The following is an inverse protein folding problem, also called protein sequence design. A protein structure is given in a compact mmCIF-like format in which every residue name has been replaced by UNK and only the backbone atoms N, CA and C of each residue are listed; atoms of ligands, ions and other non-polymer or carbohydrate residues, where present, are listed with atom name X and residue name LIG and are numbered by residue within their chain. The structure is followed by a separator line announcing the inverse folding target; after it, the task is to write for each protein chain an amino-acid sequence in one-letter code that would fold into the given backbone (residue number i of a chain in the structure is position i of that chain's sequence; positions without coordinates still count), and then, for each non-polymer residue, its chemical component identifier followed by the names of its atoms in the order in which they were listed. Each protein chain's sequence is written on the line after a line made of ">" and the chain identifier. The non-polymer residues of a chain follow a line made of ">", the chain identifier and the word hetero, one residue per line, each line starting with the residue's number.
data_IF_229439498327
#
_entry.id   IF_229439498327
#
_cell.length_a   1.000
_cell.length_b   1.000
_cell.length_c   1.000
_cell.angle_alpha   90.00
_cell.angle_beta   90.00
_cell.angle_gamma   90.00
#
_symmetry.space_group_name_H-M   'P 1'
#
loop_
_entity.id
_entity.type
_entity.pdbx_description
1 polymer ?
#
# COMPACT_ATOMS: atom_id res chain seq x y z
N UNK A 1 13.24 15.34 36.58
CA UNK A 1 12.00 13.90 37.60
C UNK A 1 10.72 14.63 36.49
N UNK A 2 10.26 15.48 37.01
CA UNK A 2 8.50 16.19 36.53
C UNK A 2 8.96 16.76 35.02
N UNK A 3 9.70 17.55 34.53
CA UNK A 3 9.96 17.79 33.56
C UNK A 3 10.38 16.89 32.54
N UNK A 4 11.35 15.75 32.61
CA UNK A 4 11.91 14.95 31.95
C UNK A 4 10.10 13.51 31.28
N UNK A 5 9.19 13.46 32.84
CA UNK A 5 8.15 12.57 32.67
C UNK A 5 7.26 13.53 31.58
N UNK A 6 7.10 15.12 31.59
CA UNK A 6 6.47 15.54 30.65
C UNK A 6 6.69 15.65 29.38
N UNK A 7 8.42 15.70 29.31
CA UNK A 7 8.69 15.89 27.91
C UNK A 7 7.97 14.04 27.18
N UNK A 8 8.88 13.22 27.88
CA UNK A 8 8.12 11.56 27.41
C UNK A 8 6.63 11.63 27.22
N UNK A 9 5.86 12.01 27.52
CA UNK A 9 4.67 12.08 27.25
C UNK A 9 4.09 12.67 26.16
N UNK A 10 4.61 13.72 25.77
CA UNK A 10 4.61 14.80 25.14
C UNK A 10 5.20 14.48 23.42
N UNK A 11 5.85 13.80 24.04
CA UNK A 11 6.90 12.84 22.92
C UNK A 11 6.54 11.75 22.41
N UNK A 12 5.30 10.67 23.14
CA UNK A 12 4.65 9.77 23.14
C UNK A 12 3.57 10.20 22.51
N UNK A 13 2.67 11.53 22.92
CA UNK A 13 1.72 11.94 22.39
C UNK A 13 1.89 12.14 20.82
N UNK A 14 3.21 13.02 20.50
CA UNK A 14 3.75 13.45 18.89
C UNK A 14 3.71 12.03 18.26
N UNK A 15 4.43 10.75 18.87
CA UNK A 15 4.61 9.67 18.12
C UNK A 15 3.21 9.04 17.75
N UNK A 16 2.17 8.94 18.50
CA UNK A 16 1.10 8.26 18.15
C UNK A 16 0.39 9.12 17.14
N UNK A 17 0.05 10.26 17.27
CA UNK A 17 -0.18 11.30 15.96
C UNK A 17 0.24 10.82 15.10
N UNK A 18 1.30 10.74 14.84
CA UNK A 18 2.41 10.82 13.60
C UNK A 18 2.52 9.52 13.23
N UNK A 19 2.04 8.34 13.74
CA UNK A 19 2.20 6.64 12.96
C UNK A 19 0.71 6.16 12.70
N UNK A 20 -0.56 7.34 12.98
CA UNK A 20 -1.92 7.17 13.04
C UNK A 20 -1.78 7.64 11.52
N UNK A 21 -1.41 8.77 10.99
CA UNK A 21 -1.86 9.54 10.18
C UNK A 21 -0.41 8.86 8.87
N UNK A 22 0.37 8.29 9.41
CA UNK A 22 1.33 7.39 8.21
C UNK A 22 0.78 6.19 7.90
N UNK A 23 0.06 5.69 8.80
CA UNK A 23 -0.85 4.39 8.44
C UNK A 23 -2.07 4.83 7.23
N UNK A 24 -2.68 6.08 7.80
CA UNK A 24 -3.94 6.59 6.80
C UNK A 24 -3.55 6.69 5.33
N UNK A 25 -2.08 7.61 5.20
CA UNK A 25 -1.09 7.58 4.17
C UNK A 25 -0.77 6.61 3.72
N UNK A 26 -0.49 5.11 4.76
CA UNK A 26 -0.16 3.92 3.53
C UNK A 26 -1.18 3.40 2.81
N UNK A 27 -2.14 3.16 3.98
CA UNK A 27 -3.76 2.65 3.56
C UNK A 27 -4.07 2.84 2.14
N UNK A 28 -4.54 4.76 1.78
CA UNK A 28 -4.31 5.50 1.14
C UNK A 28 -3.61 5.21 -0.63
N UNK A 29 -2.77 5.09 -0.27
CA UNK A 29 -1.71 4.12 -1.33
C UNK A 29 -1.86 2.90 -1.63
N UNK A 30 -2.26 2.27 -1.02
CA UNK A 30 -2.38 1.14 -1.27
C UNK A 30 -3.69 0.97 -1.80
N UNK A 31 -4.64 1.55 -1.60
CA UNK A 31 -6.04 1.98 -2.49
C UNK A 31 -5.91 2.17 -4.00
N UNK A 32 -4.90 3.76 -4.26
CA UNK A 32 -4.55 4.19 -5.62
C UNK A 32 -3.84 2.72 -6.27
N UNK A 33 -2.79 2.48 -5.89
CA UNK A 33 -2.28 1.17 -6.40
C UNK A 33 -2.94 0.11 -6.67
N UNK A 34 -3.98 0.10 -6.28
CA UNK A 34 -4.78 -1.71 -6.58
C UNK A 34 -6.01 -0.91 -7.37
N UNK A 35 -6.28 0.55 -7.60
CA UNK A 35 -7.01 1.03 -8.99
C UNK A 35 -6.17 1.42 -10.16
N UNK A 36 -5.02 1.80 -9.75
CA UNK A 36 -3.79 1.40 -11.06
C UNK A 36 -3.93 -0.17 -11.49
N UNK A 37 -3.33 -1.35 -10.91
CA UNK A 37 -3.55 -2.43 -11.18
C UNK A 37 -4.83 -2.49 -12.27
N UNK A 38 -5.78 -1.91 -12.21
CA UNK A 38 -7.74 -2.76 -12.76
C UNK A 38 -7.49 -1.62 -14.07
N UNK A 39 -7.17 -0.47 -13.59
CA UNK A 39 -6.63 0.54 -14.87
C UNK A 39 -5.31 0.12 -16.01
N UNK A 40 -4.78 -0.52 -15.03
CA UNK A 40 -3.39 -1.27 -16.28
C UNK A 40 -3.83 -2.69 -17.00
N UNK A 41 -4.70 -3.23 -16.22
CA UNK A 41 -5.13 -4.83 -16.88
C UNK A 41 -6.33 -4.46 -17.88
N UNK A 42 -6.67 -3.75 -17.91
CA UNK A 42 -7.82 -3.17 -18.98
C UNK A 42 -7.44 -2.75 -19.82
N UNK A 43 -6.24 -1.90 -19.67
CA UNK A 43 -5.15 -0.96 -20.60
C UNK A 43 -4.83 -1.58 -21.44
N UNK A 44 -3.78 -3.57 -21.30
CA UNK A 44 -3.69 -4.42 -21.47
C UNK A 44 -4.32 -5.38 -22.21
N UNK A 45 -5.58 -5.35 -21.74
CA UNK A 45 -6.30 -6.32 -22.15
C UNK A 45 -6.95 -5.44 -23.82
N UNK A 46 -6.84 -4.30 -23.68
CA UNK A 46 -7.41 -3.29 -24.74
C UNK A 46 -6.41 -3.70 -25.96
N UNK A 47 -5.10 -3.45 -25.85
CA UNK A 47 -4.28 -3.61 -26.32
C UNK A 47 -4.01 -5.13 -27.22
N UNK A 48 -3.92 -5.95 -26.28
CA UNK A 48 -4.10 -7.19 -26.56
C UNK A 48 -4.92 -7.82 -27.60
N UNK A 49 -6.60 -7.24 -27.80
CA UNK A 49 -7.17 -7.20 -28.71
C UNK A 49 -6.92 -6.72 -30.04
N UNK A 50 -6.18 -5.42 -29.77
CA UNK A 50 -6.15 -4.62 -31.00
C UNK A 50 -4.83 -5.47 -31.50
N UNK A 51 -3.86 -6.02 -30.80
CA UNK A 51 -2.37 -7.09 -31.72
C UNK A 51 -3.32 -8.53 -32.14
N UNK A 52 -4.03 -8.58 -31.57
CA UNK A 52 -4.89 -9.56 -32.07
C UNK A 52 -5.12 -9.82 -33.74
N UNK A 53 -6.37 -8.53 -33.35
CA UNK A 53 -6.53 -7.98 -35.03
C UNK A 53 -5.79 -7.03 -35.55
N UNK A 54 -4.50 -7.07 -35.59
CA UNK A 54 -3.42 -6.63 -36.61
C UNK A 54 -3.67 -4.71 -36.39
N UNK A 55 -4.05 -4.26 -35.34
CA UNK A 55 -4.05 -2.97 -35.39
C UNK A 55 -3.50 -2.28 -34.36
N UNK A 56 -2.18 -3.44 -33.75
CA UNK A 56 -1.07 -3.00 -32.17
C UNK A 56 0.19 -3.90 -32.68
N UNK A 57 1.12 -3.27 -32.39
CA UNK A 57 2.36 -3.81 -32.52
C UNK A 57 2.79 -5.17 -31.63
N UNK A 58 3.50 -5.86 -31.35
CA UNK A 58 4.53 -6.75 -30.23
C UNK A 58 4.78 -5.87 -29.39
N UNK A 59 5.55 -4.82 -29.90
CA UNK A 59 6.14 -3.76 -29.01
C UNK A 59 4.81 -2.95 -28.01
N UNK A 60 3.98 -2.55 -28.83
CA UNK A 60 2.78 -1.83 -27.86
C UNK A 60 1.73 -2.93 -27.10
N UNK A 61 2.14 -4.68 -27.32
CA UNK A 61 1.39 -5.50 -26.56
C UNK A 61 2.36 -5.91 -25.70
N UNK A 62 3.97 -6.05 -25.65
CA UNK A 62 4.66 -5.76 -24.60
C UNK A 62 5.03 -4.65 -23.56
N UNK A 63 4.87 -3.37 -23.94
CA UNK A 63 5.05 -2.37 -23.05
C UNK A 63 3.21 -2.22 -22.36
N UNK A 64 2.23 -2.94 -23.04
CA UNK A 64 1.25 -2.70 -21.74
C UNK A 64 1.58 -3.83 -20.84
N UNK A 65 1.78 -4.97 -20.90
CA UNK A 65 1.99 -6.02 -20.44
C UNK A 65 3.21 -5.82 -19.20
N UNK A 66 4.33 -4.73 -19.45
CA UNK A 66 5.06 -4.63 -18.54
C UNK A 66 4.18 -3.28 -17.36
N UNK A 67 3.60 -2.80 -18.13
CA UNK A 67 2.96 -1.53 -17.36
C UNK A 67 1.84 -2.03 -16.28
N UNK A 68 1.33 -3.11 -16.67
CA UNK A 68 0.39 -3.90 -15.99
C UNK A 68 1.08 -4.91 -14.82
N UNK A 69 2.35 -5.39 -14.92
CA UNK A 69 3.26 -5.80 -13.95
C UNK A 69 3.94 -4.90 -13.19
N UNK A 70 4.30 -3.61 -13.93
CA UNK A 70 5.12 -2.69 -12.44
C UNK A 70 3.72 -2.08 -11.39
N UNK A 71 2.38 -2.30 -12.32
CA UNK A 71 1.13 -1.71 -11.58
C UNK A 71 0.99 -2.79 -10.17
N UNK A 72 1.10 -3.87 -10.43
CA UNK A 72 1.10 -5.27 -9.47
C UNK A 72 1.90 -5.22 -8.44
N UNK A 73 3.35 -5.41 -8.68
CA UNK A 73 4.41 -4.75 -7.74
C UNK A 73 4.14 -3.38 -6.97
N UNK A 74 3.93 -2.50 -7.61
CA UNK A 74 3.30 -1.13 -6.68
C UNK A 74 2.20 -1.31 -5.64
N UNK A 75 1.42 -2.25 -5.97
CA UNK A 75 0.29 -2.71 -5.73
C UNK A 75 0.89 -3.47 -3.76
N UNK A 76 1.71 -4.73 -4.54
CA UNK A 76 2.11 -5.31 -3.25
C UNK A 76 2.87 -4.96 -2.55
N UNK A 77 3.74 -3.58 -2.97
CA UNK A 77 4.79 -3.26 -1.88
C UNK A 77 3.73 -1.76 -0.96
N UNK A 78 2.45 -1.50 -1.70
CA UNK A 78 2.29 -0.73 -0.88
C UNK A 78 1.07 -1.44 0.08
N UNK A 79 1.00 -2.37 -0.07
CA UNK A 79 0.24 -3.50 0.88
C UNK A 79 1.18 -3.78 2.09
N UNK A 80 2.59 -4.08 1.73
CA UNK A 80 3.70 -4.26 2.45
C UNK A 80 3.27 -3.35 3.54
N UNK A 81 3.93 -1.91 2.57
CA UNK A 81 3.82 -0.69 3.42
C UNK A 81 2.45 -0.27 4.70
N UNK A 82 1.77 -0.93 3.82
CA UNK A 82 0.15 -0.29 5.02
C UNK A 82 0.45 -1.54 5.91
N UNK A 83 0.69 -2.66 6.02
CA UNK A 83 1.40 -3.16 7.42
C UNK A 83 2.10 -3.19 8.33
N UNK A 84 3.34 -2.54 7.77
CA UNK A 84 4.28 -2.35 8.51
C UNK A 84 3.74 -1.30 9.40
N UNK A 85 3.40 -0.05 8.27
CA UNK A 85 2.77 1.33 9.24
C UNK A 85 1.42 0.93 10.26
N UNK A 86 0.70 -0.12 10.28
CA UNK A 86 -0.22 -0.64 10.71
C UNK A 86 0.08 -0.94 12.29
N UNK A 87 1.71 -1.87 11.90
CA UNK A 87 2.04 -2.63 13.31
C UNK A 87 3.07 -1.53 13.89
N UNK A 88 3.59 -0.20 13.37
CA UNK A 88 3.99 1.01 14.02
C UNK A 88 2.95 1.73 14.82
N UNK A 89 2.11 1.68 14.52
CA UNK A 89 0.83 2.43 14.70
C UNK A 89 0.05 1.63 16.13
N UNK A 90 0.45 0.21 15.89
CA UNK A 90 -0.76 -0.36 17.01
C UNK A 90 1.05 -0.35 18.43
N UNK A 91 2.17 -0.11 18.11
CA UNK A 91 2.95 -0.20 18.72
C UNK A 91 2.90 1.37 19.67
N UNK A 92 3.12 1.96 18.59
CA UNK A 92 3.11 3.69 19.32
C UNK A 92 1.50 3.63 20.75
N UNK A 93 0.77 2.91 20.54
CA UNK A 93 -0.18 3.20 21.67
C UNK A 93 -0.36 1.44 22.47
N UNK A 94 0.96 1.15 22.46
CA UNK A 94 1.09 0.31 23.47
C UNK A 94 0.56 -1.29 22.85
N UNK A 95 -0.05 -1.76 21.83
CA UNK A 95 -0.51 -2.76 21.64
C UNK A 95 0.57 -3.66 20.98
N UNK A 96 -0.37 -5.16 21.10
CA UNK A 96 0.82 -5.98 20.77
C UNK A 96 0.50 -5.97 18.71
N UNK A 97 1.44 -5.74 18.08
CA UNK A 97 1.25 -5.70 16.63
C UNK A 97 0.64 -7.26 16.12
N UNK A 98 0.83 -8.54 16.99
CA UNK A 98 0.46 -9.91 15.99
C UNK A 98 -1.03 -9.53 16.20
N UNK A 99 -1.53 -8.97 16.73
CA UNK A 99 -3.11 -8.63 16.87
C UNK A 99 -3.59 -8.21 15.24
N UNK A 100 -2.82 -7.77 14.24
CA UNK A 100 -2.64 -8.08 12.58
C UNK A 100 -2.77 -9.49 12.01
N UNK A 101 -2.32 -10.33 12.43
CA UNK A 101 -2.11 -11.93 11.89
C UNK A 101 -3.51 -12.56 12.44
N UNK A 102 -4.15 -12.20 13.73
CA UNK A 102 -5.11 -12.72 14.25
C UNK A 102 -6.53 -12.10 13.64
N UNK A 103 -6.78 -10.69 12.90
CA UNK A 103 -7.53 -10.58 12.34
C UNK A 103 -7.67 -10.96 10.59
N UNK A 104 -6.17 -11.30 10.40
CA UNK A 104 -6.20 -11.54 8.88
C UNK A 104 -6.47 -13.59 8.55
N UNK A 105 -6.47 -13.90 9.62
CA UNK A 105 -7.47 -15.74 9.94
C UNK A 105 -8.80 -15.48 10.10
N UNK A 106 -9.72 -13.76 10.72
CA UNK A 106 -11.08 -14.11 10.41
C UNK A 106 -11.76 -13.77 9.15
N UNK A 107 -10.90 -13.24 8.05
CA UNK A 107 -11.27 -12.65 7.18
C UNK A 107 -11.02 -13.66 5.47
#
# INVERSE_FOLDING_TARGET
>A
ARAQAEAARAQAELDVAQREKEWQVALERMRIAGEAVSQSMEAHRIVARKYEGGLATVVELLGAQATETEARLRHAHARYEAIVSAAERLRSVGLDPALLADRALES
#
